data_IF_381445322506
#
_entry.id   IF_381445322506
#
_cell.length_a   1.000
_cell.length_b   1.000
_cell.length_c   1.000
_cell.angle_alpha   90.00
_cell.angle_beta   90.00
_cell.angle_gamma   90.00
#
_symmetry.space_group_name_H-M   'P 1'
#
loop_
_entity.id
_entity.type
_entity.pdbx_description
1 polymer ?
#
# COMPACT_ATOMS: atom_id res chain seq x y z
N UNK A 1 26.59 -4.58 4.21
CA UNK A 1 26.69 -6.25 4.54
C UNK A 1 27.99 -6.23 5.79
N UNK A 2 27.71 -6.00 6.96
CA UNK A 2 29.07 -6.35 7.41
C UNK A 2 28.98 -8.14 8.10
N UNK A 3 29.35 -8.87 6.89
CA UNK A 3 29.72 -10.74 7.35
C UNK A 3 30.30 -10.71 8.40
N UNK A 4 30.47 -10.97 8.90
CA UNK A 4 31.33 -11.50 10.67
C UNK A 4 32.03 -13.30 10.14
N UNK A 5 32.74 -13.06 8.73
CA UNK A 5 33.54 -14.22 8.94
C UNK A 5 34.33 -14.48 10.12
N UNK A 6 33.62 -15.10 10.83
CA UNK A 6 34.43 -16.03 12.08
C UNK A 6 34.54 -17.58 11.89
N UNK A 7 35.38 -18.06 12.34
CA UNK A 7 35.83 -19.72 12.05
C UNK A 7 35.11 -19.70 12.88
N UNK A 8 33.81 -20.25 13.86
CA UNK A 8 33.40 -20.83 14.68
C UNK A 8 33.04 -22.01 14.37
N UNK A 9 33.52 -23.39 15.28
CA UNK A 9 33.30 -24.64 15.20
C UNK A 9 32.21 -24.60 15.82
N UNK A 10 31.66 -25.85 15.28
CA UNK A 10 30.33 -26.67 15.49
C UNK A 10 29.85 -26.91 16.81
N UNK A 11 30.82 -26.75 17.82
CA UNK A 11 31.17 -26.81 19.34
C UNK A 11 30.99 -25.51 19.93
N UNK A 12 31.08 -24.27 19.78
CA UNK A 12 30.89 -22.98 19.82
C UNK A 12 29.17 -23.10 19.42
N UNK A 13 28.90 -23.53 19.14
CA UNK A 13 27.16 -23.26 18.53
C UNK A 13 26.28 -22.87 19.84
N UNK A 14 26.47 -23.71 20.68
CA UNK A 14 25.52 -23.84 22.18
C UNK A 14 26.15 -22.22 23.00
N UNK A 15 27.52 -21.61 22.41
CA UNK A 15 28.27 -20.81 23.52
C UNK A 15 27.31 -19.05 22.65
N UNK A 16 27.77 -19.38 21.19
CA UNK A 16 26.89 -18.61 20.38
C UNK A 16 25.46 -17.83 20.50
N UNK A 17 24.83 -19.22 20.40
CA UNK A 17 23.28 -18.51 20.63
C UNK A 17 22.97 -20.18 22.18
N UNK A 18 23.09 -19.24 22.91
CA UNK A 18 22.58 -20.04 24.38
C UNK A 18 21.30 -20.04 24.21
N UNK A 19 19.96 -19.49 23.96
CA UNK A 19 18.61 -19.57 23.36
C UNK A 19 18.76 -20.15 21.98
N UNK A 20 18.23 -21.23 21.81
CA UNK A 20 18.02 -21.87 20.72
C UNK A 20 16.25 -21.61 20.32
N UNK A 21 16.00 -20.46 20.55
CA UNK A 21 14.70 -20.28 20.30
C UNK A 21 14.53 -18.84 19.67
N UNK A 22 15.57 -18.32 20.04
CA UNK A 22 15.65 -16.54 19.31
C UNK A 22 17.53 -16.52 18.98
N UNK A 23 17.33 -17.22 17.47
CA UNK A 23 18.70 -17.41 16.53
C UNK A 23 18.19 -15.93 15.68
N UNK A 24 18.90 -14.86 15.44
CA UNK A 24 18.96 -13.92 14.74
C UNK A 24 19.98 -14.13 13.80
N UNK A 25 19.32 -14.31 12.31
CA UNK A 25 19.74 -14.59 11.12
C UNK A 25 20.05 -13.39 10.33
N UNK A 26 19.43 -12.09 10.85
CA UNK A 26 19.28 -10.76 10.19
C UNK A 26 19.07 -9.76 10.68
N UNK A 27 19.86 -8.69 10.67
CA UNK A 27 19.66 -7.50 11.62
C UNK A 27 19.96 -5.88 10.60
N UNK A 28 18.94 -5.02 10.35
CA UNK A 28 19.48 -4.03 9.60
C UNK A 28 18.08 -2.97 10.23
N UNK A 29 18.68 -1.58 9.44
CA UNK A 29 18.18 -0.55 9.82
C UNK A 29 17.25 -0.26 8.22
N UNK A 30 16.01 0.79 8.16
CA UNK A 30 15.70 1.70 7.64
C UNK A 30 16.98 2.66 6.68
N UNK A 31 16.64 3.45 5.62
CA UNK A 31 17.61 4.25 5.37
C UNK A 31 17.73 5.35 6.08
N UNK A 32 16.80 5.64 6.53
CA UNK A 32 16.79 7.29 7.44
C UNK A 32 16.72 6.34 8.60
N UNK A 33 17.45 5.67 9.30
CA UNK A 33 17.53 4.59 10.67
C UNK A 33 16.42 4.88 11.67
N UNK A 34 15.14 5.27 11.42
CA UNK A 34 14.21 5.32 12.22
C UNK A 34 13.98 3.67 12.77
N UNK A 35 13.63 2.98 11.90
CA UNK A 35 13.05 1.74 12.19
C UNK A 35 14.19 0.27 12.10
N UNK A 36 13.66 -0.38 12.96
CA UNK A 36 14.83 -1.71 13.32
C UNK A 36 14.44 -2.60 12.65
N UNK A 37 14.89 -3.39 11.91
CA UNK A 37 14.24 -4.59 10.94
C UNK A 37 15.14 -5.91 11.21
N UNK A 38 14.78 -6.99 12.16
CA UNK A 38 14.87 -8.19 12.52
C UNK A 38 14.67 -9.69 12.10
N UNK A 39 15.18 -10.80 11.81
CA UNK A 39 14.60 -12.01 11.64
C UNK A 39 15.52 -12.94 12.16
N UNK A 40 14.60 -13.70 13.16
CA UNK A 40 14.98 -14.97 14.05
C UNK A 40 14.23 -16.09 13.28
N UNK A 41 14.67 -17.18 13.81
CA UNK A 41 14.62 -18.58 13.69
C UNK A 41 14.38 -18.94 14.77
N UNK A 42 13.46 -20.02 15.20
CA UNK A 42 13.65 -20.58 16.50
C UNK A 42 13.73 -22.30 15.96
N UNK A 43 14.83 -22.72 16.63
CA UNK A 43 15.29 -24.19 16.35
C UNK A 43 14.15 -25.28 17.72
N UNK A 44 13.81 -24.60 18.60
CA UNK A 44 13.02 -25.34 19.28
C UNK A 44 11.48 -25.64 19.05
N UNK A 45 11.09 -24.45 18.04
CA UNK A 45 9.63 -24.32 17.91
C UNK A 45 9.86 -24.65 16.42
N UNK A 46 10.78 -25.02 15.74
CA UNK A 46 10.39 -24.67 14.26
C UNK A 46 10.15 -23.58 13.12
N UNK A 47 10.15 -22.83 13.72
CA UNK A 47 9.69 -21.48 13.06
C UNK A 47 10.77 -20.16 13.00
N UNK A 48 9.68 -19.25 11.99
CA UNK A 48 10.56 -17.95 11.51
C UNK A 48 9.76 -16.88 12.53
N UNK A 49 10.57 -15.61 12.91
CA UNK A 49 9.89 -14.45 13.21
C UNK A 49 10.52 -13.34 12.55
N UNK A 50 9.77 -12.09 11.77
CA UNK A 50 10.14 -10.99 11.68
C UNK A 50 9.56 -9.89 12.60
N UNK A 51 10.58 -9.74 13.01
CA UNK A 51 10.32 -7.91 13.70
C UNK A 51 11.00 -6.71 13.02
N UNK A 52 10.01 -5.62 13.82
CA UNK A 52 10.18 -4.33 13.30
C UNK A 52 10.22 -3.42 14.68
N UNK A 53 10.88 -2.63 15.15
CA UNK A 53 10.82 -2.08 16.45
C UNK A 53 10.90 -2.99 17.55
N UNK A 54 11.15 -4.31 17.74
CA UNK A 54 10.92 -5.23 18.77
C UNK A 54 9.74 -5.81 18.31
N UNK A 55 8.72 -5.84 17.41
CA UNK A 55 7.26 -6.03 17.60
C UNK A 55 6.97 -6.98 15.95
N UNK A 56 6.68 -7.70 16.66
CA UNK A 56 6.21 -8.99 15.71
C UNK A 56 5.33 -8.53 14.44
N UNK A 57 5.75 -8.42 13.62
CA UNK A 57 5.39 -7.84 12.00
C UNK A 57 5.15 -9.20 11.43
N UNK A 58 5.54 -10.24 11.50
CA UNK A 58 5.23 -11.44 10.74
C UNK A 58 6.07 -13.10 11.08
N UNK A 59 5.50 -14.08 10.55
CA UNK A 59 5.71 -15.14 11.54
C UNK A 59 5.38 -16.42 10.77
N UNK A 60 6.31 -17.51 10.75
CA UNK A 60 6.17 -18.64 10.00
C UNK A 60 6.48 -20.18 10.39
N UNK A 61 5.79 -21.15 10.11
CA UNK A 61 6.17 -22.50 10.93
C UNK A 61 6.75 -23.27 9.76
N UNK A 62 8.01 -24.53 9.93
CA UNK A 62 8.28 -25.03 9.11
C UNK A 62 7.77 -26.21 9.23
N UNK A 63 7.02 -26.75 10.50
CA UNK A 63 6.42 -27.56 11.05
C UNK A 63 4.70 -27.78 10.09
N UNK A 64 4.30 -26.68 9.16
CA UNK A 64 3.13 -26.58 8.81
C UNK A 64 3.97 -26.80 7.09
N UNK A 65 2.72 -27.49 5.88
CA UNK A 65 3.47 -27.36 4.80
C UNK A 65 2.44 -26.47 4.16
N UNK A 66 2.71 -25.99 2.77
CA UNK A 66 2.10 -25.54 2.42
C UNK A 66 0.18 -25.45 2.45
N UNK A 67 -0.07 -26.46 2.37
CA UNK A 67 -1.39 -26.96 2.06
C UNK A 67 -1.28 -27.38 3.59
N UNK A 68 -0.76 -26.65 4.84
CA UNK A 68 -1.68 -26.62 6.43
C UNK A 68 -1.17 -28.22 6.85
N UNK A 69 -0.89 -29.16 6.00
CA UNK A 69 -0.80 -30.44 7.00
C UNK A 69 0.96 -30.64 7.78
N UNK A 70 0.73 -30.79 9.10
CA UNK A 70 1.70 -30.85 10.24
C UNK A 70 2.87 -31.57 9.78
N UNK A 71 3.78 -31.30 9.08
CA UNK A 71 4.66 -31.68 8.74
C UNK A 71 6.07 -32.34 10.20
N UNK A 72 6.40 -33.55 9.90
CA UNK A 72 7.57 -34.29 10.74
C UNK A 72 8.48 -33.11 10.62
N UNK A 73 9.23 -33.73 12.41
CA UNK A 73 10.24 -32.80 12.50
C UNK A 73 11.87 -32.96 11.60
N UNK A 74 11.80 -34.23 11.14
CA UNK A 74 13.28 -34.05 10.47
C UNK A 74 12.27 -33.31 8.96
N UNK A 75 11.48 -33.32 8.40
CA UNK A 75 10.99 -32.76 7.26
C UNK A 75 11.26 -30.81 7.52
N UNK A 76 10.68 -30.28 8.81
CA UNK A 76 11.04 -29.09 8.81
C UNK A 76 12.51 -29.05 8.80
N UNK A 77 13.32 -29.82 9.86
CA UNK A 77 14.46 -29.45 9.37
C UNK A 77 15.34 -29.32 8.26
N UNK A 78 14.61 -30.00 7.41
CA UNK A 78 14.92 -30.14 5.70
C UNK A 78 14.58 -28.70 5.10
N UNK A 79 13.29 -28.24 5.58
CA UNK A 79 12.71 -26.55 4.73
C UNK A 79 13.31 -25.93 5.56
N UNK A 80 13.70 -25.63 6.63
CA UNK A 80 14.51 -24.93 7.45
C UNK A 80 15.83 -24.28 6.79
N UNK A 81 16.60 -25.82 6.17
CA UNK A 81 17.85 -25.65 5.96
C UNK A 81 18.02 -25.68 4.58
N UNK A 82 16.59 -26.12 3.57
CA UNK A 82 16.49 -25.03 2.27
C UNK A 82 16.64 -23.85 2.37
N UNK A 83 15.92 -23.25 3.44
CA UNK A 83 15.64 -21.70 3.41
C UNK A 83 16.87 -21.02 3.60
N UNK A 84 17.55 -21.75 4.82
CA UNK A 84 19.15 -20.68 5.13
C UNK A 84 20.29 -20.93 3.97
N UNK A 85 19.77 -22.14 3.06
CA UNK A 85 21.10 -22.17 1.82
C UNK A 85 20.39 -21.68 0.65
N UNK A 86 19.26 -21.19 0.18
CA UNK A 86 18.82 -20.44 -0.74
C UNK A 86 18.07 -18.98 -0.60
N UNK A 87 18.39 -18.15 0.23
CA UNK A 87 17.54 -17.30 0.63
C UNK A 87 18.76 -16.28 1.22
N UNK A 88 18.49 -14.97 0.70
CA UNK A 88 19.89 -14.13 0.89
C UNK A 88 18.95 -13.08 1.98
N UNK A 89 20.18 -12.53 2.37
CA UNK A 89 19.76 -11.42 3.59
C UNK A 89 19.09 -10.37 3.07
N UNK A 90 18.58 -10.02 1.83
CA UNK A 90 17.99 -9.00 1.42
C UNK A 90 16.20 -9.63 1.45
N UNK A 91 16.41 -10.72 1.01
CA UNK A 91 14.82 -11.65 1.47
C UNK A 91 14.54 -11.39 3.12
N UNK A 92 15.63 -11.62 3.51
CA UNK A 92 15.10 -11.96 5.55
C UNK A 92 14.77 -10.55 5.38
N UNK A 93 15.27 -9.37 5.01
CA UNK A 93 15.20 -7.84 5.80
C UNK A 93 14.00 -7.35 4.84
N UNK A 94 13.21 -7.94 4.49
CA UNK A 94 11.92 -7.42 3.57
C UNK A 94 10.72 -7.79 4.04
N UNK A 95 10.28 -6.36 4.72
CA UNK A 95 8.87 -6.49 5.12
C UNK A 95 7.83 -6.60 4.45
N UNK A 96 6.79 -7.69 4.80
CA UNK A 96 5.53 -7.48 3.52
C UNK A 96 5.19 -6.14 4.01
N UNK A 97 4.43 -5.43 3.05
CA UNK A 97 3.62 -4.22 2.97
C UNK A 97 2.50 -4.41 4.06
N UNK A 98 1.66 -5.60 3.91
CA UNK A 98 0.73 -5.82 4.33
C UNK A 98 0.26 -5.87 5.72
N UNK A 99 1.31 -6.62 6.17
CA UNK A 99 1.80 -7.36 7.58
C UNK A 99 2.48 -5.73 8.18
N UNK A 100 3.26 -5.14 7.90
CA UNK A 100 3.33 -3.71 8.14
C UNK A 100 2.27 -2.87 8.97
N UNK A 101 1.50 -2.98 7.94
CA UNK A 101 0.40 -1.79 7.92
C UNK A 101 -0.87 -2.40 8.56
N UNK A 102 -0.98 -3.83 8.82
CA UNK A 102 -2.14 -4.48 9.77
C UNK A 102 -1.41 -4.47 11.27
N UNK A 103 0.29 -4.47 11.53
CA UNK A 103 0.12 -4.86 13.41
C UNK A 103 0.86 -3.43 13.37
N UNK A 104 1.33 -2.26 12.74
CA UNK A 104 2.38 -1.43 12.86
C UNK A 104 1.49 0.45 12.20
N UNK A 105 0.51 -0.02 11.35
CA UNK A 105 -0.61 0.98 10.70
C UNK A 105 0.53 1.64 9.92
N UNK A 106 1.74 1.43 9.75
CA UNK A 106 3.27 1.88 9.11
C UNK A 106 3.02 2.02 7.29
N UNK A 107 3.43 2.66 6.36
CA UNK A 107 3.40 2.20 5.04
C UNK A 107 5.12 2.35 4.82
N UNK A 108 5.26 1.55 3.41
CA UNK A 108 7.03 1.88 2.72
C UNK A 108 6.79 2.78 1.61
N UNK A 109 7.57 4.01 1.56
CA UNK A 109 7.79 4.87 0.93
C UNK A 109 8.76 4.13 -0.51
N UNK A 110 9.30 5.32 -1.53
CA UNK A 110 9.98 4.35 -2.86
C UNK A 110 11.86 4.48 -2.72
N UNK A 111 12.09 4.95 -1.06
CA UNK A 111 13.18 4.89 -0.82
C UNK A 111 13.43 3.34 0.09
N UNK A 112 12.04 2.61 0.69
CA UNK A 112 12.05 1.92 1.12
C UNK A 112 12.02 2.03 2.90
N UNK A 113 11.92 3.21 2.88
CA UNK A 113 11.69 3.40 4.85
C UNK A 113 10.72 3.96 5.07
N UNK A 114 9.78 3.65 6.48
CA UNK A 114 8.67 3.24 6.84
C UNK A 114 7.85 4.74 7.29
N UNK A 115 6.73 5.21 7.16
CA UNK A 115 6.54 6.04 7.96
C UNK A 115 5.06 5.84 8.06
N UNK A 116 4.56 6.66 8.89
CA UNK A 116 2.58 7.20 9.68
C UNK A 116 2.56 7.58 8.37
N UNK A 117 1.17 6.84 7.12
CA UNK A 117 0.55 8.09 6.44
C UNK A 117 -0.48 9.21 6.94
N UNK A 118 -0.50 8.96 8.28
CA UNK A 118 -1.48 9.93 8.85
C UNK A 118 -0.25 10.72 9.39
N UNK A 119 0.61 10.96 9.70
CA UNK A 119 1.80 11.85 10.82
C UNK A 119 1.94 13.19 9.23
N UNK A 120 1.25 13.15 8.13
CA UNK A 120 1.54 14.26 7.19
C UNK A 120 0.75 15.10 7.19
N UNK A 121 0.76 16.57 6.70
CA UNK A 121 -0.77 17.58 6.65
C UNK A 121 -0.31 17.97 5.33
N UNK A 122 -1.86 16.82 4.87
CA UNK A 122 -2.18 17.05 2.88
C UNK A 122 -2.54 18.11 2.93
N UNK A 123 -3.62 18.82 3.37
CA UNK A 123 -4.14 20.55 3.48
C UNK A 123 -3.10 21.59 3.89
N UNK A 124 -2.29 21.52 4.36
CA UNK A 124 -1.32 22.44 4.96
C UNK A 124 -2.02 23.35 5.71
N UNK A 125 -3.32 23.05 6.44
CA UNK A 125 -3.75 23.55 8.06
C UNK A 125 -2.89 23.87 9.12
N UNK A 126 -1.78 23.07 9.30
CA UNK A 126 -1.02 22.83 10.48
C UNK A 126 -1.45 22.27 11.60
N UNK A 127 -2.01 20.92 11.08
CA UNK A 127 -2.78 19.80 11.70
C UNK A 127 -2.15 18.68 11.14
N UNK A 128 -1.58 17.46 11.65
CA UNK A 128 -1.46 16.08 10.99
C UNK A 128 -2.51 15.74 10.60
N UNK A 129 -2.77 15.00 9.62
CA UNK A 129 -3.79 14.14 9.10
C UNK A 129 -4.42 12.94 10.22
N UNK A 130 -3.41 12.34 10.98
CA UNK A 130 -3.96 11.49 12.38
C UNK A 130 -5.08 12.46 12.95
N UNK A 131 -5.19 14.08 13.25
CA UNK A 131 -5.89 14.91 14.24
C UNK A 131 -6.45 15.67 13.57
N UNK A 132 -6.96 15.37 12.14
CA UNK A 132 -7.88 16.62 11.08
C UNK A 132 -8.72 15.63 10.62
N UNK A 133 -9.93 15.70 10.75
CA UNK A 133 -11.08 14.99 10.20
C UNK A 133 -11.72 15.25 8.97
N UNK A 134 -10.73 16.36 8.48
CA UNK A 134 -11.25 17.03 7.21
C UNK A 134 -9.65 17.00 6.00
N UNK A 135 -9.00 16.18 6.09
CA UNK A 135 -7.96 16.27 5.51
C UNK A 135 -7.70 16.03 4.08
N UNK A 136 -8.86 15.15 3.78
CA UNK A 136 -9.35 15.30 2.46
C UNK A 136 -10.26 16.35 1.72
N UNK A 137 -10.56 17.18 2.61
CA UNK A 137 -11.44 18.58 1.90
C UNK A 137 -10.59 19.52 1.66
N UNK A 138 -9.77 19.61 0.49
CA UNK A 138 -8.88 20.34 -0.21
C UNK A 138 -9.97 21.47 0.13
N UNK A 139 -10.21 22.37 0.37
CA UNK A 139 -9.97 23.83 0.21
C UNK A 139 -8.26 24.53 0.30
N UNK A 140 -8.04 23.71 -0.65
CA UNK A 140 -6.72 23.94 -1.30
C UNK A 140 -7.03 25.19 -1.91
N UNK A 141 -6.70 26.64 -1.12
CA UNK A 141 -6.82 27.85 -1.97
C UNK A 141 -5.67 27.94 -2.89
N UNK A 142 -5.87 28.14 -3.90
CA UNK A 142 -4.96 27.97 -5.32
C UNK A 142 -4.69 29.37 -5.10
N UNK A 143 -3.02 29.77 -4.14
CA UNK A 143 -2.79 31.28 -3.89
C UNK A 143 -1.38 31.69 -4.17
N UNK A 144 -0.71 31.30 -5.73
CA UNK A 144 0.40 31.67 -6.00
C UNK A 144 0.18 31.95 -7.56
N UNK A 145 -1.00 32.61 -8.22
CA UNK A 145 -1.27 33.35 -9.04
C UNK A 145 -2.87 33.94 -8.42
N UNK A 146 -2.22 35.07 -7.99
CA UNK A 146 -3.38 36.44 -8.06
C UNK A 146 -3.49 36.66 -9.47
N UNK A 147 -4.23 35.80 -10.00
CA UNK A 147 -5.12 35.83 -11.31
C UNK A 147 -6.07 37.31 -10.71
N UNK A 148 -5.72 38.19 -10.67
CA UNK A 148 -6.72 39.67 -10.78
C UNK A 148 -7.44 39.53 -12.32
N UNK A 149 -8.02 38.76 -12.00
CA UNK A 149 -9.13 39.30 -13.56
C UNK A 149 -10.30 38.03 -13.68
N UNK A 150 -10.70 36.98 -13.25
CA UNK A 150 -11.62 35.98 -13.19
C UNK A 150 -12.69 36.93 -12.23
N UNK A 151 -13.48 37.41 -12.75
CA UNK A 151 -14.60 37.70 -12.73
C UNK A 151 -15.52 36.42 -13.02
N UNK A 152 -16.24 35.63 -11.84
CA UNK A 152 -17.30 34.49 -12.04
C UNK A 152 -18.24 35.15 -12.62
N UNK A 153 -17.93 34.82 -14.26
CA UNK A 153 -18.74 35.01 -14.94
C UNK A 153 -19.55 33.53 -14.77
N UNK A 154 -20.96 33.46 -14.26
CA UNK A 154 -21.76 32.42 -14.39
C UNK A 154 -21.22 31.62 -14.92
N UNK A 155 -21.00 30.30 -14.39
CA UNK A 155 -20.40 29.19 -15.46
C UNK A 155 -21.88 28.12 -15.37
N UNK A 156 -22.38 28.90 -16.95
CA UNK A 156 -23.76 28.39 -17.24
C UNK A 156 -23.93 26.74 -17.48
N UNK A 157 -24.17 25.81 -16.74
CA UNK A 157 -24.31 24.46 -16.90
C UNK A 157 -24.17 23.98 -17.99
N UNK A 158 -23.16 22.97 -18.28
CA UNK A 158 -23.10 22.43 -19.68
C UNK A 158 -24.28 21.52 -19.89
N UNK A 159 -25.12 21.16 -18.35
CA UNK A 159 -26.55 20.72 -18.56
C UNK A 159 -27.84 21.29 -18.83
N UNK A 160 -27.86 22.74 -18.50
CA UNK A 160 -28.39 23.54 -18.99
C UNK A 160 -28.43 24.22 -20.59
N UNK A 161 -27.29 24.00 -20.79
CA UNK A 161 -26.90 23.86 -22.49
C UNK A 161 -27.25 22.83 -23.30
N UNK A 162 -26.86 21.30 -22.90
CA UNK A 162 -27.72 20.47 -22.78
C UNK A 162 -29.58 20.63 -23.47
N UNK A 163 -30.42 20.96 -22.28
CA UNK A 163 -31.50 20.93 -22.39
C UNK A 163 -32.03 21.79 -23.25
N UNK A 164 -31.08 23.17 -23.31
CA UNK A 164 -31.77 23.97 -24.45
C UNK A 164 -31.65 22.92 -25.78
N UNK A 165 -30.62 22.61 -26.13
CA UNK A 165 -30.42 21.92 -27.73
C UNK A 165 -31.54 20.85 -27.70
N UNK A 166 -32.09 19.96 -26.69
CA UNK A 166 -32.86 19.12 -26.28
C UNK A 166 -34.17 19.66 -26.97
N UNK A 167 -34.67 21.21 -26.17
CA UNK A 167 -35.95 21.76 -26.65
C UNK A 167 -35.57 22.20 -28.27
N UNK A 168 -35.01 22.51 -28.62
CA UNK A 168 -35.02 23.30 -30.14
C UNK A 168 -34.66 22.18 -31.11
N UNK A 169 -34.39 21.18 -31.09
CA UNK A 169 -34.34 19.51 -32.06
C UNK A 169 -35.64 19.39 -31.88
N UNK A 170 -36.59 19.32 -30.71
CA UNK A 170 -38.13 19.34 -30.36
C UNK A 170 -39.08 19.74 -31.41
N UNK A 171 -38.46 20.65 -31.13
CA UNK A 171 -39.17 22.02 -31.88
C UNK A 171 -39.03 22.07 -33.47
N UNK A 172 -37.70 21.26 -34.11
CA UNK A 172 -37.44 21.47 -35.28
C UNK A 172 -37.72 19.81 -35.82
N UNK A 173 -38.20 18.88 -34.76
CA UNK A 173 -38.32 17.49 -35.62
C UNK A 173 -39.91 17.98 -35.78
N UNK A 174 -40.85 18.72 -34.72
CA UNK A 174 -42.24 18.95 -34.55
C UNK A 174 -42.41 19.45 -36.18
N UNK A 175 -42.11 20.69 -36.51
CA UNK A 175 -42.08 21.66 -37.57
C UNK A 175 -41.91 20.72 -38.91
N UNK A 176 -41.32 19.77 -38.65
CA UNK A 176 -40.36 19.05 -39.92
C UNK A 176 -41.78 17.63 -39.91
N UNK A 177 -42.94 17.53 -39.41
CA UNK A 177 -43.42 16.32 -39.17
C UNK A 177 -45.08 17.14 -39.75
N UNK A 178 -44.97 18.82 -39.33
CA UNK A 178 -46.58 19.63 -39.86
C UNK A 178 -46.29 19.25 -41.47
N UNK A 179 -45.22 19.99 -41.44
CA UNK A 179 -44.90 20.55 -43.03
C UNK A 179 -45.21 19.40 -44.32
N UNK A 180 -44.69 18.07 -43.79
CA UNK A 180 -44.70 16.20 -44.46
C UNK A 180 -46.36 15.76 -44.23
N UNK A 181 -46.92 16.44 -43.56
CA UNK A 181 -48.79 15.99 -43.28
C UNK A 181 -49.29 17.24 -44.24
N UNK A 182 -48.71 18.27 -44.59
CA UNK A 182 -49.06 19.50 -45.37
C UNK A 182 -49.36 19.13 -46.71
N UNK A 183 -47.99 18.49 -47.11
CA UNK A 183 -47.43 18.26 -48.47
C UNK A 183 -48.49 16.97 -49.37
N UNK A 184 -48.60 15.71 -48.34
CA UNK A 184 -49.66 14.42 -48.40
C UNK A 184 -51.06 14.88 -48.89
N UNK A 185 -51.62 16.27 -48.54
CA UNK A 185 -52.74 16.80 -49.06
C UNK A 185 -52.89 17.53 -49.73
N UNK A 186 -52.16 17.53 -50.69
CA UNK A 186 -51.93 18.61 -52.07
C UNK A 186 -52.01 17.34 -53.37
N UNK A 187 -52.13 16.12 -53.33
CA UNK A 187 -52.14 15.48 -54.25
C UNK A 187 -52.82 14.48 -54.40
N UNK A 188 -54.18 14.98 -54.23
CA UNK A 188 -55.46 14.09 -54.66
C UNK A 188 -56.87 14.95 -54.71
N UNK A 189 -56.59 15.16 -56.13
CA UNK A 189 -57.60 15.52 -56.86
C UNK A 189 -57.43 15.69 -58.53
#
# INVERSE_FOLDING_TARGET
NREFEQDNSYENFNKLYPDEGHIGLAYTTTEDGKHEIQYEISLKDYSWTQYVDDKEVSHGSYLESEEGELSNKEEALINLKKDLEYSDFSEYIRVDEKDLREKLGLEIDDEGNFYDPLSKDLDNDGVPDRYDNDFRSSNYFESTYDVDGLKLDDKKSTLGHLEKLKAKVKEETNLSLDEKDMEKNKGAR
#
